data_IF_069009619654
#
_entry.id   IF_069009619654
#
_cell.length_a   1.000
_cell.length_b   1.000
_cell.length_c   1.000
_cell.angle_alpha   90.00
_cell.angle_beta   90.00
_cell.angle_gamma   90.00
#
_symmetry.space_group_name_H-M   'P 1'
#
loop_
_entity.id
_entity.type
_entity.pdbx_description
1 polymer ?
#
# COMPACT_ATOMS: atom_id res chain seq x y z
N UNK A 1 -8.97 -63.22 -47.86
CA UNK A 1 -7.08 -61.15 -48.23
C UNK A 1 -7.71 -60.46 -47.91
N UNK A 2 -7.51 -60.10 -46.70
CA UNK A 2 -8.39 -58.51 -46.17
C UNK A 2 -7.55 -57.81 -45.37
N UNK A 3 -6.80 -57.20 -45.75
CA UNK A 3 -5.50 -56.20 -45.15
C UNK A 3 -6.59 -55.17 -44.00
N UNK A 4 -6.36 -55.60 -42.97
CA UNK A 4 -6.88 -54.90 -41.43
C UNK A 4 -6.21 -53.81 -41.46
N UNK A 5 -6.01 -52.75 -42.31
CA UNK A 5 -5.58 -51.10 -42.19
C UNK A 5 -5.55 -50.09 -41.21
N UNK A 6 -5.77 -50.84 -40.25
CA UNK A 6 -5.96 -49.35 -39.18
C UNK A 6 -5.26 -48.29 -38.73
N UNK A 7 -5.36 -47.08 -38.82
CA UNK A 7 -4.98 -45.80 -39.03
C UNK A 7 -3.58 -45.17 -37.66
N UNK A 8 -2.49 -45.18 -37.46
CA UNK A 8 -1.99 -44.71 -36.57
C UNK A 8 -1.64 -43.92 -35.30
N UNK A 9 -2.42 -44.98 -34.34
CA UNK A 9 -2.80 -43.39 -33.20
C UNK A 9 -1.53 -42.75 -32.63
N UNK A 10 -1.59 -41.64 -33.36
CA UNK A 10 -0.49 -40.87 -32.62
C UNK A 10 -0.89 -40.33 -31.19
N UNK A 11 0.10 -40.75 -30.10
CA UNK A 11 -0.08 -40.22 -28.91
C UNK A 11 -0.15 -38.88 -28.90
N UNK A 12 -0.87 -37.61 -28.69
CA UNK A 12 -1.44 -36.55 -28.37
C UNK A 12 -0.66 -36.23 -27.03
N UNK A 13 0.57 -35.74 -27.43
CA UNK A 13 1.38 -35.73 -26.16
C UNK A 13 0.58 -34.27 -26.34
N UNK A 14 -0.30 -33.92 -24.93
CA UNK A 14 -0.84 -32.96 -24.34
C UNK A 14 0.27 -32.24 -23.87
N UNK A 15 0.61 -31.40 -24.56
CA UNK A 15 1.62 -30.23 -24.00
C UNK A 15 0.63 -29.59 -23.19
N UNK A 16 0.49 -29.83 -21.94
CA UNK A 16 -0.13 -28.76 -20.99
C UNK A 16 1.04 -28.14 -20.59
N UNK A 17 1.09 -26.84 -21.35
CA UNK A 17 1.64 -25.64 -21.19
C UNK A 17 1.22 -25.15 -20.15
N UNK A 18 1.73 -25.64 -18.65
CA UNK A 18 1.62 -25.35 -17.39
C UNK A 18 0.83 -23.80 -17.66
N UNK A 19 -0.65 -23.66 -17.61
CA UNK A 19 -1.25 -22.72 -17.31
C UNK A 19 -0.90 -21.69 -16.73
N UNK A 20 -0.41 -20.48 -17.08
CA UNK A 20 0.46 -19.74 -16.12
C UNK A 20 -0.60 -19.72 -14.62
N UNK A 21 0.12 -19.83 -13.64
CA UNK A 21 -0.65 -19.41 -12.59
C UNK A 21 -1.08 -17.87 -12.10
N UNK A 22 -2.58 -18.11 -12.17
CA UNK A 22 -2.50 -16.39 -11.60
C UNK A 22 -1.89 -15.68 -10.82
N UNK A 23 -0.31 -15.42 -11.74
CA UNK A 23 0.07 -14.73 -10.49
C UNK A 23 -0.22 -13.48 -9.54
N UNK A 24 -0.34 -14.42 -8.42
CA UNK A 24 -1.40 -13.28 -7.51
C UNK A 24 -0.41 -11.88 -7.07
N UNK A 25 -1.33 -11.51 -7.85
CA UNK A 25 -0.91 -9.47 -8.48
C UNK A 25 -0.52 -8.88 -6.76
N UNK A 26 0.29 -9.28 -5.83
CA UNK A 26 0.71 -8.93 -4.63
C UNK A 26 1.71 -7.67 -4.88
N UNK A 27 1.48 -6.55 -3.82
CA UNK A 27 2.56 -5.88 -3.70
C UNK A 27 4.06 -6.12 -2.99
N UNK A 28 4.92 -5.48 -3.42
CA UNK A 28 6.08 -6.06 -2.77
C UNK A 28 6.08 -5.86 -1.34
N UNK A 29 6.88 -6.70 -0.45
CA UNK A 29 6.67 -6.58 1.22
C UNK A 29 7.03 -5.22 1.46
N UNK A 30 8.23 -4.47 1.03
CA UNK A 30 8.98 -3.71 1.42
C UNK A 30 7.87 -1.89 0.74
N UNK A 31 6.68 -2.09 -0.10
CA UNK A 31 5.60 -1.43 -0.40
C UNK A 31 4.99 -1.55 0.91
N UNK A 32 4.23 -2.64 1.12
CA UNK A 32 3.48 -2.44 1.83
C UNK A 32 4.17 -2.67 3.38
N UNK A 33 5.32 -2.81 3.95
CA UNK A 33 5.45 -1.81 4.90
C UNK A 33 5.91 -0.24 5.20
N UNK A 34 6.20 0.07 4.06
CA UNK A 34 6.32 1.70 3.26
C UNK A 34 4.88 1.95 3.60
N UNK A 35 4.46 1.53 3.05
CA UNK A 35 2.65 2.32 3.52
C UNK A 35 1.98 2.15 4.47
N UNK A 36 2.53 1.18 5.77
CA UNK A 36 1.85 1.20 6.75
C UNK A 36 2.31 1.90 8.02
N UNK A 37 3.81 1.93 7.53
CA UNK A 37 4.80 2.70 8.09
C UNK A 37 4.12 4.32 8.64
N UNK A 38 3.92 4.71 6.84
CA UNK A 38 3.43 6.21 6.42
C UNK A 38 2.02 6.07 7.42
N UNK A 39 0.93 5.15 6.88
CA UNK A 39 -0.23 5.33 7.27
C UNK A 39 -0.19 5.62 9.37
N UNK A 40 0.36 4.75 10.03
CA UNK A 40 0.46 4.70 11.29
C UNK A 40 1.60 5.72 11.94
N UNK A 41 2.42 6.37 11.36
CA UNK A 41 2.92 7.80 11.16
C UNK A 41 2.04 8.93 10.90
N UNK A 42 1.47 8.94 9.79
CA UNK A 42 0.07 10.20 9.63
C UNK A 42 -0.88 10.35 10.83
N UNK A 43 -1.30 9.13 11.29
CA UNK A 43 -2.38 8.79 12.22
C UNK A 43 -1.83 9.63 13.53
N UNK A 44 -0.77 9.01 14.32
CA UNK A 44 -0.13 9.46 15.27
C UNK A 44 -0.07 10.84 15.35
N UNK A 45 0.77 11.79 14.01
CA UNK A 45 0.98 12.97 13.76
C UNK A 45 -0.16 14.19 13.54
N UNK A 46 -1.01 13.25 12.98
CA UNK A 46 -2.39 13.96 13.32
C UNK A 46 -2.88 14.22 14.93
N UNK A 47 -3.10 13.49 15.58
CA UNK A 47 -3.22 13.21 16.82
C UNK A 47 -2.40 14.30 17.63
N UNK A 48 -0.68 14.37 17.34
CA UNK A 48 -0.03 15.55 17.93
C UNK A 48 -0.69 17.05 17.26
N UNK A 49 -0.70 17.33 16.23
CA UNK A 49 -1.37 18.26 15.74
C UNK A 49 -2.75 18.58 16.36
N UNK A 50 -3.47 18.00 16.53
CA UNK A 50 -5.03 17.94 17.59
C UNK A 50 -4.45 18.11 19.14
N UNK A 51 -3.71 17.95 19.73
CA UNK A 51 -2.90 17.78 20.92
C UNK A 51 -2.58 19.40 21.01
N UNK A 52 -1.79 19.86 20.10
CA UNK A 52 -1.09 21.12 19.91
C UNK A 52 -2.00 22.25 19.61
N UNK A 53 -2.97 22.24 19.13
CA UNK A 53 -4.00 22.96 18.64
C UNK A 53 -4.97 23.11 20.01
N UNK A 54 -5.89 21.97 20.88
CA UNK A 54 -6.22 22.45 21.99
C UNK A 54 -5.59 22.48 22.99
N UNK A 55 -4.64 22.69 23.04
CA UNK A 55 -3.40 22.16 24.73
C UNK A 55 -2.95 24.10 24.55
N UNK A 56 -2.03 24.48 25.54
CA UNK A 56 -1.28 25.44 25.87
C UNK A 56 -0.22 25.00 26.69
N UNK A 57 0.85 25.87 27.24
CA UNK A 57 2.21 25.48 28.04
C UNK A 57 2.98 24.55 27.52
N UNK A 58 3.45 24.06 28.15
CA UNK A 58 4.23 22.77 28.32
C UNK A 58 4.20 21.59 27.41
N UNK A 59 2.56 21.15 27.60
CA UNK A 59 1.99 20.23 26.99
C UNK A 59 1.45 20.48 25.12
N UNK A 60 1.54 21.73 24.97
CA UNK A 60 1.62 22.20 23.45
C UNK A 60 2.74 22.31 22.70
N UNK A 61 4.22 22.59 23.67
CA UNK A 61 5.48 22.32 23.07
C UNK A 61 5.68 20.75 22.85
N UNK A 62 5.88 20.32 23.78
CA UNK A 62 5.87 18.76 23.97
C UNK A 62 5.27 18.41 22.71
N UNK A 63 3.77 18.37 22.15
CA UNK A 63 3.12 18.00 20.70
C UNK A 63 4.13 18.50 20.03
N UNK A 64 4.54 19.95 19.95
CA UNK A 64 4.92 20.13 18.74
C UNK A 64 6.50 19.90 18.57
N UNK A 65 7.16 19.50 19.25
CA UNK A 65 8.37 19.10 19.38
C UNK A 65 8.50 17.41 19.02
N UNK A 66 7.47 16.48 18.82
CA UNK A 66 6.91 15.60 18.13
C UNK A 66 6.62 15.89 17.06
N UNK A 67 5.74 16.62 17.16
CA UNK A 67 4.42 16.74 15.69
C UNK A 67 5.72 17.28 14.20
N UNK A 68 6.16 17.97 14.64
CA UNK A 68 7.30 19.09 13.36
C UNK A 68 8.12 17.59 13.00
N UNK A 69 8.95 17.00 13.95
CA UNK A 69 10.40 16.04 13.14
C UNK A 69 9.88 14.82 12.71
N UNK A 70 8.59 14.63 13.20
CA UNK A 70 7.43 12.97 12.48
C UNK A 70 6.77 13.58 11.09
N UNK A 71 6.64 15.08 10.70
CA UNK A 71 6.17 15.51 9.60
C UNK A 71 7.11 15.66 8.54
N UNK A 72 8.58 15.87 9.10
CA UNK A 72 9.30 15.80 8.26
C UNK A 72 9.97 14.27 7.61
N UNK A 73 9.83 13.11 8.80
CA UNK A 73 10.49 11.60 8.30
C UNK A 73 9.28 11.12 7.40
N UNK A 74 7.57 11.88 7.66
CA UNK A 74 6.82 11.70 6.34
C UNK A 74 6.84 11.91 5.43
N UNK A 75 7.15 13.04 5.32
CA UNK A 75 7.41 14.24 4.18
C UNK A 75 8.65 12.73 3.20
N UNK A 76 9.85 12.43 3.69
CA UNK A 76 10.46 11.76 3.60
C UNK A 76 10.34 10.77 3.00
N UNK A 77 9.47 9.94 4.09
CA UNK A 77 8.88 8.37 3.03
C UNK A 77 7.93 8.66 2.61
N UNK A 78 7.18 9.74 2.33
CA UNK A 78 6.33 10.39 1.15
C UNK A 78 6.90 10.40 -0.35
N UNK A 79 7.96 10.79 -0.27
CA UNK A 79 8.72 10.96 -1.45
C UNK A 79 9.35 9.78 -2.09
N UNK A 80 9.91 8.58 -0.74
CA UNK A 80 10.25 7.71 -1.37
C UNK A 80 9.58 6.88 -1.80
N UNK A 81 8.03 6.47 -1.42
CA UNK A 81 6.78 6.07 -1.58
C UNK A 81 6.67 6.60 -3.14
N UNK A 82 6.59 7.79 -3.38
CA UNK A 82 6.45 8.48 -4.81
C UNK A 82 7.27 7.89 -5.98
N UNK A 83 8.81 8.23 -5.36
CA UNK A 83 9.64 7.96 -6.79
C UNK A 83 9.40 6.17 -6.35
N UNK A 84 9.04 5.13 -5.50
CA UNK A 84 8.92 3.66 -5.73
C UNK A 84 7.65 3.60 -6.62
N UNK A 85 6.56 4.60 -6.67
CA UNK A 85 5.32 3.95 -7.41
C UNK A 85 5.68 4.64 -9.02
N UNK A 86 6.57 5.66 -9.37
CA UNK A 86 6.64 5.82 -10.48
C UNK A 86 7.95 4.89 -10.97
N UNK A 87 8.79 3.70 -10.46
CA UNK A 87 9.98 3.39 -10.95
C UNK A 87 8.90 1.87 -11.03
N UNK A 88 7.84 1.09 -10.47
CA UNK A 88 7.35 -0.04 -10.17
C UNK A 88 5.84 0.49 -11.01
N UNK A 89 5.42 -0.24 -11.98
CA UNK A 89 4.34 0.07 -12.05
C UNK A 89 3.33 -0.85 -11.09
N UNK A 90 2.15 -0.34 -10.26
CA UNK A 90 1.12 -0.79 -9.52
C UNK A 90 0.39 -1.79 -10.92
N UNK A 91 -0.03 -3.03 -9.74
CA UNK A 91 -0.98 -3.89 -10.45
C UNK A 91 -2.07 -3.32 -11.26
N UNK A 92 -2.91 -3.77 -12.25
CA UNK A 92 -3.97 -3.56 -12.82
C UNK A 92 -4.87 -3.20 -11.77
N UNK A 93 -6.30 -2.13 -11.79
CA UNK A 93 -6.87 -2.14 -10.94
C UNK A 93 -7.73 -3.20 -11.43
N UNK A 94 -8.66 -3.34 -10.30
CA UNK A 94 -9.41 -5.39 -10.44
C UNK A 94 -10.60 -4.64 -11.74
N UNK A 95 -11.04 -5.36 -12.33
CA UNK A 95 -11.82 -5.25 -13.60
C UNK A 95 -12.88 -5.95 -12.52
N UNK A 96 -13.98 -4.94 -12.79
CA UNK A 96 -15.57 -4.60 -12.36
C UNK A 96 -16.07 -3.85 -11.59
N UNK A 97 -15.16 -2.48 -11.26
CA UNK A 97 -15.38 -1.06 -10.50
C UNK A 97 -16.40 -0.23 -11.38
N UNK A 98 -17.04 0.59 -10.70
CA UNK A 98 -17.85 1.26 -12.04
C UNK A 98 -17.18 2.62 -12.03
N UNK A 99 -17.26 2.88 -13.08
CA UNK A 99 -16.53 3.94 -13.74
C UNK A 99 -16.50 5.24 -12.80
N UNK A 100 -17.10 5.54 -11.71
CA UNK A 100 -17.47 6.61 -10.76
C UNK A 100 -15.95 6.55 -9.60
N UNK A 101 -16.45 4.74 -9.05
CA UNK A 101 -15.40 4.54 -8.06
C UNK A 101 -14.02 4.48 -8.91
N UNK A 102 -13.83 4.17 -9.75
CA UNK A 102 -12.54 4.11 -10.47
C UNK A 102 -11.79 5.46 -10.65
N UNK A 103 -12.63 7.10 -10.75
CA UNK A 103 -12.53 7.94 -10.87
C UNK A 103 -12.30 8.38 -9.46
N UNK A 104 -13.16 8.00 -8.44
CA UNK A 104 -12.94 8.67 -6.93
C UNK A 104 -11.82 8.17 -6.34
N UNK A 105 -11.15 6.40 -6.66
CA UNK A 105 -10.62 6.17 -6.26
C UNK A 105 -8.68 6.67 -6.80
N UNK A 106 -8.86 7.07 -7.88
CA UNK A 106 -7.99 7.88 -8.65
C UNK A 106 -7.95 9.01 -7.89
N UNK A 107 -8.67 9.75 -7.44
CA UNK A 107 -8.78 11.17 -7.18
C UNK A 107 -8.42 11.22 -5.72
N UNK A 108 -9.04 10.39 -5.17
CA UNK A 108 -8.42 9.95 -3.31
C UNK A 108 -6.96 9.69 -3.60
N UNK A 109 -6.35 8.64 -4.24
CA UNK A 109 -4.70 8.68 -4.47
C UNK A 109 -4.01 9.78 -4.48
N UNK A 110 -4.83 10.38 -5.45
CA UNK A 110 -3.87 11.85 -5.82
C UNK A 110 -3.60 12.59 -4.90
N UNK A 111 -5.11 12.86 -4.54
CA UNK A 111 -5.38 13.73 -3.23
C UNK A 111 -4.09 12.98 -1.87
N UNK A 112 -3.95 11.82 -2.07
CA UNK A 112 -3.17 11.86 -0.63
C UNK A 112 -1.77 12.18 -0.96
N UNK A 113 -0.93 12.37 -2.35
CA UNK A 113 0.01 12.77 -2.48
C UNK A 113 -0.06 14.47 -2.14
N UNK A 114 -0.98 14.64 -2.53
CA UNK A 114 -0.83 16.32 -2.67
C UNK A 114 -1.15 16.60 -1.15
N UNK A 115 -1.86 15.54 -0.30
CA UNK A 115 -1.73 15.94 1.04
C UNK A 115 -0.71 15.66 2.02
N UNK A 116 -0.20 14.53 1.70
CA UNK A 116 1.16 13.69 2.07
C UNK A 116 2.37 14.91 1.98
N UNK A 117 2.31 15.21 1.05
CA UNK A 117 3.77 16.11 0.76
C UNK A 117 3.59 17.63 0.95
N UNK A 118 2.37 18.54 0.64
CA UNK A 118 2.19 19.67 0.70
C UNK A 118 1.88 20.06 2.31
N UNK A 119 1.44 19.34 3.39
CA UNK A 119 1.22 19.51 4.47
C UNK A 119 2.38 19.50 5.32
N UNK A 120 3.29 18.66 5.74
CA UNK A 120 4.25 19.02 5.88
C UNK A 120 5.08 19.98 5.24
N UNK A 121 5.01 19.96 3.85
CA UNK A 121 6.02 21.70 3.01
C UNK A 121 5.15 22.43 4.22
N UNK A 122 3.70 22.80 4.21
CA UNK A 122 3.48 24.03 4.74
C UNK A 122 3.60 24.39 5.99
N UNK A 123 3.87 22.82 6.75
CA UNK A 123 4.14 23.25 8.34
C UNK A 123 5.67 23.47 8.65
N UNK A 124 6.77 22.98 7.40
CA UNK A 124 8.35 23.30 7.42
C UNK A 124 8.16 24.65 6.61
N UNK A 125 6.84 25.39 5.77
CA UNK A 125 6.77 26.77 6.22
C UNK A 125 6.74 27.72 6.90
N UNK A 126 6.14 26.69 7.91
CA UNK A 126 5.20 28.11 8.89
C UNK A 126 6.64 27.88 10.28
N UNK A 127 7.36 26.78 9.98
CA UNK A 127 8.43 26.73 11.05
C UNK A 127 9.34 27.67 10.79
N UNK A 128 9.69 27.93 9.63
CA UNK A 128 10.86 28.43 8.69
C UNK A 128 9.92 30.14 9.09
N UNK A 129 8.96 31.07 8.78
CA UNK A 129 8.23 32.05 8.07
C UNK A 129 8.81 32.58 9.60
N UNK A 130 8.65 32.14 10.75
CA UNK A 130 7.97 32.82 11.80
C UNK A 130 9.26 33.65 12.58
N UNK A 131 9.91 34.75 13.12
CA UNK A 131 10.78 35.30 12.97
C UNK A 131 11.81 35.11 14.48
N UNK A 132 11.56 34.44 15.32
CA UNK A 132 11.51 33.38 16.39
C UNK A 132 11.73 32.04 15.83
N UNK A 133 12.88 31.70 14.58
CA UNK A 133 13.20 30.38 14.79
C UNK A 133 13.78 29.30 15.42
N UNK A 134 13.41 28.49 15.99
CA UNK A 134 13.07 27.45 16.70
C UNK A 134 13.75 26.33 16.21
N UNK A 135 14.91 25.86 16.04
CA UNK A 135 16.10 24.37 15.44
C UNK A 135 14.92 23.32 16.07
N UNK A 136 14.59 22.54 15.49
CA UNK A 136 13.99 21.43 15.06
C UNK A 136 14.76 20.03 14.60
N UNK A 137 14.53 19.33 15.05
CA UNK A 137 15.02 18.57 14.58
C UNK A 137 14.85 16.62 15.04
N UNK A 138 15.03 15.50 14.17
CA UNK A 138 15.23 14.32 14.50
C UNK A 138 16.06 13.70 16.38
N UNK A 139 15.54 14.31 17.42
CA UNK A 139 16.22 13.81 18.68
C UNK A 139 17.29 14.61 18.77
N UNK A 140 17.51 15.69 18.32
CA UNK A 140 18.55 16.41 18.27
C UNK A 140 19.89 16.10 17.42
N UNK A 141 19.58 14.93 16.90
CA UNK A 141 20.64 13.95 16.25
C UNK A 141 20.40 14.83 14.48
N UNK A 142 20.04 15.29 14.04
CA UNK A 142 19.35 16.22 12.92
C UNK A 142 18.73 17.24 12.93
N UNK A 143 19.71 18.34 12.81
CA UNK A 143 18.59 19.44 12.48
C UNK A 143 18.29 19.84 11.07
N UNK A 144 16.63 20.36 10.97
CA UNK A 144 16.37 20.71 9.61
C UNK A 144 16.52 22.30 9.26
N UNK A 145 16.97 21.85 8.42
CA UNK A 145 17.24 23.76 7.81
C UNK A 145 16.28 24.18 7.37
N UNK A 146 16.20 25.84 7.72
CA UNK A 146 14.57 26.41 7.70
C UNK A 146 14.66 26.96 5.86
N UNK A 147 13.44 27.02 5.28
CA UNK A 147 13.29 27.34 3.89
C UNK A 147 14.01 28.97 3.78
N UNK A 148 14.29 29.20 2.94
CA UNK A 148 14.67 30.98 2.48
C UNK A 148 13.08 31.15 1.67
N UNK A 149 12.41 31.68 2.78
CA UNK A 149 11.11 32.43 3.25
C UNK A 149 11.32 33.76 3.79
N UNK A 150 10.29 34.51 3.53
CA UNK A 150 10.26 36.27 4.32
C UNK A 150 9.82 35.43 5.51
N UNK A 151 10.48 36.46 6.52
CA UNK A 151 9.94 36.23 7.72
C UNK A 151 8.89 37.31 8.34
N UNK A 152 7.96 37.21 8.35
CA UNK A 152 7.13 38.08 8.87
C UNK A 152 5.56 37.28 9.50
N UNK A 153 4.58 38.08 10.45
CA UNK A 153 3.47 37.61 10.60
C UNK A 153 2.74 36.81 9.38
N UNK A 154 2.64 37.83 8.60
CA UNK A 154 1.55 37.59 7.14
C UNK A 154 2.22 36.24 6.32
N UNK A 155 3.55 36.19 6.28
CA UNK A 155 3.69 35.00 5.63
C UNK A 155 3.81 33.50 6.46
N UNK A 156 3.62 34.02 8.14
CA UNK A 156 3.59 32.46 9.24
C UNK A 156 2.36 32.23 9.32
N UNK A 157 0.70 33.61 8.89
CA UNK A 157 0.05 33.37 8.85
C UNK A 157 -0.94 32.61 7.87
N UNK A 158 -0.62 33.34 6.56
CA UNK A 158 -0.73 32.20 5.78
C UNK A 158 -0.11 30.75 5.55
N UNK A 159 1.32 30.75 5.95
CA UNK A 159 1.53 29.02 6.02
C UNK A 159 0.87 28.21 7.01
N UNK A 160 0.38 28.95 8.31
CA UNK A 160 -0.80 28.29 8.97
C UNK A 160 -2.05 27.72 8.87
N UNK A 161 -2.54 28.74 7.86
CA UNK A 161 -3.97 28.50 7.08
C UNK A 161 -3.73 27.73 6.46
N UNK A 162 -2.62 27.51 5.18
CA UNK A 162 -2.76 26.35 4.36
C UNK A 162 -2.26 25.43 5.14
N UNK A 163 -1.72 25.15 6.63
CA UNK A 163 -1.24 24.17 7.20
C UNK A 163 -2.81 23.13 7.35
N UNK A 164 -3.80 24.20 8.16
CA UNK A 164 -4.90 23.67 8.55
C UNK A 164 -5.70 23.17 7.80
N UNK A 165 -5.87 23.82 6.55
CA UNK A 165 -6.74 23.49 5.56
C UNK A 165 -6.21 22.14 5.12
N UNK A 166 -4.87 21.18 4.70
CA UNK A 166 -4.46 20.96 4.14
C UNK A 166 -4.33 19.36 5.31
N UNK A 167 -4.81 19.53 6.44
CA UNK A 167 -4.65 19.07 7.79
C UNK A 167 -6.12 18.56 7.69
N UNK A 168 -6.99 19.32 7.11
CA UNK A 168 -8.61 18.94 7.06
C UNK A 168 -9.00 17.93 5.95
N UNK A 169 -7.82 18.53 4.91
CA UNK A 169 -8.16 17.26 4.27
C UNK A 169 -7.74 16.05 3.71
N UNK A 170 -6.54 15.83 4.54
CA UNK A 170 -6.10 15.02 4.83
C UNK A 170 -7.18 13.78 5.55
N UNK A 171 -7.82 14.28 6.43
CA UNK A 171 -8.93 13.97 7.60
C UNK A 171 -10.09 13.60 6.27
N UNK A 172 -10.25 14.60 5.34
CA UNK A 172 -11.61 13.99 4.74
C UNK A 172 -11.29 12.87 3.47
N UNK A 173 -10.14 12.76 3.13
CA UNK A 173 -9.43 11.84 2.58
C UNK A 173 -9.31 10.78 3.16
N UNK A 174 -9.11 10.62 4.39
CA UNK A 174 -8.68 9.12 5.05
C UNK A 174 -10.02 8.52 5.57
N UNK A 175 -11.10 9.18 6.07
CA UNK A 175 -12.53 8.57 5.62
C UNK A 175 -12.82 8.56 4.92
N UNK A 176 -12.92 9.05 3.42
CA UNK A 176 -13.50 8.63 1.96
C UNK A 176 -12.86 7.35 1.67
N UNK A 177 -11.24 7.60 2.11
CA UNK A 177 -10.82 6.41 1.92
C UNK A 177 -10.53 5.03 2.51
N UNK A 178 -10.86 5.28 4.06
CA UNK A 178 -11.74 4.13 4.63
C UNK A 178 -12.86 3.83 4.55
N UNK A 179 -13.98 4.47 4.04
CA UNK A 179 -15.26 4.33 3.41
C UNK A 179 -15.09 3.31 2.41
N UNK A 180 -14.47 3.65 1.38
CA UNK A 180 -14.25 2.78 0.03
C UNK A 180 -13.38 1.27 0.48
N UNK A 181 -12.37 1.33 1.22
CA UNK A 181 -11.93 -0.08 1.56
C UNK A 181 -12.68 -0.94 2.31
N UNK A 182 -13.96 -0.31 3.21
CA UNK A 182 -14.90 -0.81 4.48
C UNK A 182 -16.01 -0.97 3.22
N UNK A 183 -16.36 -0.19 1.84
CA UNK A 183 -17.52 -0.82 0.93
C UNK A 183 -17.07 -2.07 0.14
N UNK A 184 -15.65 -2.06 -0.64
CA UNK A 184 -15.08 -3.53 -0.84
C UNK A 184 -15.25 -4.61 -0.07
N UNK A 185 -14.76 -3.80 0.96
CA UNK A 185 -14.86 -5.46 1.48
C UNK A 185 -16.10 -5.78 2.18
N UNK A 186 -17.24 -5.20 2.72
CA UNK A 186 -18.30 -5.69 3.27
C UNK A 186 -19.18 -5.89 1.97
N UNK A 187 -19.16 -5.18 1.26
CA UNK A 187 -20.43 -5.67 0.13
C UNK A 187 -20.07 -5.93 -0.99
N UNK A 188 -18.79 -5.45 -1.70
CA UNK A 188 -18.65 -6.18 -3.05
C UNK A 188 -17.55 -7.42 -2.80
N UNK A 189 -17.12 -7.76 -1.64
CA UNK A 189 -16.48 -9.11 -1.26
C UNK A 189 -14.93 -8.90 -1.92
N UNK A 190 -14.74 -7.32 -2.54
CA UNK A 190 -13.21 -7.89 -2.78
C UNK A 190 -12.24 -7.42 -1.65
N UNK A 191 -10.77 -8.81 -1.55
CA UNK A 191 -9.98 -8.78 -0.60
C UNK A 191 -9.43 -7.61 -1.39
N UNK A 192 -9.09 -6.78 -1.50
CA UNK A 192 -8.60 -5.38 -1.34
C UNK A 192 -7.74 -4.96 -0.14
N UNK A 193 -8.11 -5.44 1.00
CA UNK A 193 -6.97 -5.59 1.98
C UNK A 193 -5.87 -6.79 1.88
N UNK A 194 -6.13 -7.67 1.07
CA UNK A 194 -5.33 -8.85 0.52
C UNK A 194 -4.40 -8.35 -0.07
N UNK A 195 -4.42 -7.61 -0.49
CA UNK A 195 -3.19 -7.17 -1.59
C UNK A 195 -1.95 -6.15 -0.72
N UNK A 196 -2.50 -5.45 0.27
CA UNK A 196 -1.79 -5.25 1.11
C UNK A 196 -1.65 -5.41 3.07
N UNK A 197 -2.00 -7.13 2.96
CA UNK A 197 -1.44 -7.61 4.03
C UNK A 197 -0.48 -8.75 3.92
N UNK A 198 0.13 -8.08 5.12
CA UNK A 198 1.76 -9.03 5.09
C UNK A 198 1.73 -11.10 5.05
N UNK A 199 0.11 -10.92 5.61
CA UNK A 199 -0.29 -12.46 5.47
C UNK A 199 0.39 -13.13 3.91
N UNK A 200 1.29 -13.86 4.50
CA UNK A 200 1.39 -15.11 3.46
C UNK A 200 0.87 -16.53 3.88
N UNK A 201 -0.55 -16.40 3.39
CA UNK A 201 -1.18 -17.43 3.56
C UNK A 201 -0.85 -18.37 2.29
N UNK A 202 0.01 -19.32 2.17
CA UNK A 202 0.38 -20.26 1.22
C UNK A 202 -0.66 -21.12 0.94
N UNK A 203 -0.80 -20.82 -0.41
CA UNK A 203 -1.67 -21.63 -0.89
C UNK A 203 -1.86 -22.79 -0.72
N UNK A 204 -2.33 -23.96 -0.24
CA UNK A 204 -2.17 -25.04 -0.10
C UNK A 204 -1.67 -26.09 -1.21
N UNK A 205 -0.55 -26.60 -1.05
CA UNK A 205 0.00 -27.01 -2.15
C UNK A 205 -1.36 -28.26 -2.67
N UNK A 206 -1.90 -28.29 -4.29
CA UNK A 206 -2.98 -29.17 -4.24
C UNK A 206 -2.18 -30.44 -4.46
N UNK A 207 -3.36 -31.29 -3.45
CA UNK A 207 -3.08 -32.30 -2.89
C UNK A 207 -2.91 -33.86 -4.32
N UNK A 208 -2.16 -33.43 -5.75
CA UNK A 208 -2.15 -34.43 -6.63
C UNK A 208 -0.81 -35.15 -6.43
N UNK A 209 -1.28 -36.48 -5.96
CA UNK A 209 0.01 -37.30 -6.32
C UNK A 209 0.01 -37.84 -4.66
N UNK A 210 -0.59 -38.28 -3.81
CA UNK A 210 -0.64 -39.52 -3.27
C UNK A 210 -0.86 -40.42 -4.43
N UNK A 211 0.21 -40.71 -5.32
CA UNK A 211 0.07 -42.04 -5.74
C UNK A 211 -0.14 -43.49 -5.26
N UNK A 212 -1.68 -43.73 -5.61
CA UNK A 212 -2.16 -44.77 -4.81
C UNK A 212 -1.29 -45.85 -5.86
N UNK A 213 -0.98 -46.76 -4.69
CA UNK A 213 -0.35 -47.74 -5.47
C UNK A 213 -1.05 -49.08 -4.73
N UNK A 214 -2.25 -49.57 -5.20
CA UNK A 214 -3.95 -50.15 -5.40
C UNK A 214 -2.99 -51.47 -6.32
N UNK A 215 -2.66 -52.60 -5.50
CA UNK A 215 -2.79 -53.75 -6.10
C UNK A 215 -1.88 -54.06 -7.88
N UNK A 216 -1.17 -54.52 -7.73
CA UNK A 216 -0.51 -55.42 -8.77
C UNK A 216 -0.62 -56.86 -7.97
N UNK A 217 -1.81 -57.49 -8.40
CA UNK A 217 -1.78 -58.37 -8.87
C UNK A 217 -1.29 -59.17 -10.17
N UNK A 218 -0.08 -60.26 -10.29
CA UNK A 218 -0.01 -60.81 -11.49
C UNK A 218 -1.23 -61.89 -11.97
N UNK A 219 -1.16 -62.01 -12.96
CA UNK A 219 -2.18 -62.59 -13.60
C UNK A 219 -1.75 -64.09 -13.99
N UNK A 220 -2.18 -65.09 -13.17
CA UNK A 220 -1.54 -66.56 -13.11
C UNK A 220 -2.04 -67.09 -15.18
N UNK A 221 -0.97 -67.59 -15.70
CA UNK A 221 -0.94 -67.93 -16.81
C UNK A 221 -1.11 -69.80 -16.75
N UNK A 222 -2.21 -69.78 -17.53
CA UNK A 222 -2.64 -71.58 -17.21
C UNK A 222 -2.38 -72.33 -18.87
N UNK A 223 -1.14 -72.57 -18.63
CA UNK A 223 -0.15 -73.49 -20.38
C UNK A 223 -0.71 -74.99 -19.99
N UNK A 224 -1.52 -75.17 -20.47
CA UNK A 224 -2.06 -76.95 -20.92
C UNK A 224 -1.23 -77.51 -21.47
N UNK A 225 -0.16 -78.94 -21.33
CA UNK A 225 0.47 -79.51 -21.83
C UNK A 225 1.32 -80.47 -21.21
N UNK A 226 1.21 -82.04 -20.75
CA UNK A 226 1.92 -82.96 -20.59
C UNK A 226 0.74 -83.58 -19.74
#
# INVERSE_FOLDING_TARGET
MVEDTAPPVTPVLQDVAARPSPASWRYSRGAVVLHWTIAAMIIVNLGLGFVAAATEGDLHRQALDWHKPVGIVILGLSLVRLGWRLTHRPPPAESGLAPWETVLAKLTHWGFYLVMIGQPLTGWWLSSAVPKRHAFGWIGVIEVPFLPVTQSMASAGMAHQLHVWMGLSTIGLLALHLAGVLKHQLIDRHEVLSSMTLSRTRAPLPTSARVSSAGRRPCLNPNPRG
#
